data_IF_165944798149
#
_entry.id   IF_165944798149
#
_cell.length_a   1.000
_cell.length_b   1.000
_cell.length_c   1.000
_cell.angle_alpha   90.00
_cell.angle_beta   90.00
_cell.angle_gamma   90.00
#
_symmetry.space_group_name_H-M   'P 1'
#
loop_
_entity.id
_entity.type
_entity.pdbx_description
1 polymer ?
#
# COMPACT_ATOMS: atom_id res chain seq x y z
N UNK A 1 -17.54 15.57 -19.48
CA UNK A 1 -16.36 15.00 -18.65
C UNK A 1 -15.41 14.50 -18.90
N UNK A 2 -14.58 15.15 -17.76
CA UNK A 2 -13.17 14.88 -17.71
C UNK A 2 -12.38 13.67 -17.29
N UNK A 3 -11.57 12.98 -17.88
CA UNK A 3 -10.55 11.47 -17.71
C UNK A 3 -10.55 11.88 -15.88
N UNK A 4 -10.44 10.68 -15.42
CA UNK A 4 -9.36 10.72 -14.53
C UNK A 4 -8.05 11.57 -14.62
N UNK A 5 -7.79 12.17 -13.87
CA UNK A 5 -6.62 13.20 -13.06
C UNK A 5 -6.70 14.48 -13.99
N UNK A 6 -8.24 14.62 -14.58
CA UNK A 6 -8.19 16.10 -14.98
C UNK A 6 -9.29 16.71 -14.56
N UNK A 7 -9.58 17.66 -14.08
CA UNK A 7 -10.97 18.96 -13.59
C UNK A 7 -10.85 19.09 -14.87
N UNK A 8 -12.55 20.14 -14.58
CA UNK A 8 -13.07 20.94 -15.95
C UNK A 8 -12.30 22.75 -15.22
N UNK A 9 -11.82 23.13 -16.50
CA UNK A 9 -11.41 24.44 -16.84
C UNK A 9 -12.74 25.55 -17.31
N UNK A 10 -13.16 24.90 -18.58
CA UNK A 10 -14.34 25.49 -19.05
C UNK A 10 -15.37 24.44 -19.33
N UNK A 11 -17.03 24.84 -18.85
CA UNK A 11 -17.68 24.11 -19.16
C UNK A 11 -18.09 23.94 -20.99
N UNK A 12 -18.99 22.28 -21.35
CA UNK A 12 -18.98 23.01 -22.94
C UNK A 12 -20.33 23.99 -22.61
N UNK A 13 -20.81 24.50 -24.10
CA UNK A 13 -21.71 25.22 -24.59
C UNK A 13 -22.27 24.14 -25.78
N UNK A 14 -23.40 25.15 -26.14
CA UNK A 14 -23.96 24.44 -27.12
C UNK A 14 -22.98 24.50 -28.41
N UNK A 15 -21.95 25.21 -28.36
CA UNK A 15 -21.08 25.00 -29.72
C UNK A 15 -19.70 24.39 -29.61
N UNK A 16 -19.30 24.81 -28.23
CA UNK A 16 -17.86 24.12 -27.41
C UNK A 16 -18.14 22.65 -26.95
N UNK A 17 -17.42 21.89 -26.98
CA UNK A 17 -16.98 20.61 -25.97
C UNK A 17 -16.10 21.08 -24.57
N UNK A 18 -16.81 20.61 -23.69
CA UNK A 18 -16.16 20.54 -22.29
C UNK A 18 -14.05 20.77 -22.38
N UNK A 19 -13.66 21.36 -21.49
CA UNK A 19 -12.32 21.64 -21.71
C UNK A 19 -11.54 21.40 -19.90
N UNK A 20 -10.70 20.25 -20.63
CA UNK A 20 -10.52 19.88 -19.24
C UNK A 20 -8.47 20.06 -19.09
N UNK A 21 -8.19 19.98 -17.65
CA UNK A 21 -6.67 20.33 -17.37
C UNK A 21 -6.41 19.53 -15.81
N UNK A 22 -5.15 18.85 -15.91
CA UNK A 22 -4.71 18.47 -15.36
C UNK A 22 -4.86 18.61 -13.76
N UNK A 23 -4.79 17.53 -12.95
CA UNK A 23 -5.31 18.14 -11.72
C UNK A 23 -3.48 18.45 -11.25
N UNK A 24 -3.66 19.55 -10.41
CA UNK A 24 -2.61 20.59 -9.93
C UNK A 24 -1.75 19.75 -9.02
N UNK A 25 -0.81 20.00 -8.45
CA UNK A 25 0.33 19.47 -7.53
C UNK A 25 -0.91 19.16 -5.96
N UNK A 26 -0.55 17.72 -5.40
CA UNK A 26 -1.06 18.24 -3.87
C UNK A 26 -2.82 17.33 -4.69
N UNK A 27 -3.34 17.40 -5.60
CA UNK A 27 -4.81 16.88 -5.64
C UNK A 27 -4.58 15.82 -6.85
N UNK A 28 -5.76 15.04 -6.95
CA UNK A 28 -6.15 14.22 -7.50
C UNK A 28 -7.67 14.00 -7.94
N UNK A 29 -7.43 12.66 -9.02
CA UNK A 29 -9.40 12.44 -9.65
C UNK A 29 -9.07 11.23 -10.37
N UNK A 30 -9.91 9.85 -9.40
CA UNK A 30 -9.69 8.91 -9.45
C UNK A 30 -10.22 8.36 -10.69
N UNK A 31 -11.24 8.45 -10.93
CA UNK A 31 -12.61 8.32 -12.12
C UNK A 31 -13.03 9.69 -12.73
N UNK A 32 -13.52 9.52 -13.75
CA UNK A 32 -13.96 10.18 -14.92
C UNK A 32 -15.28 11.59 -13.76
N UNK A 33 -15.16 12.66 -14.02
CA UNK A 33 -16.09 13.40 -13.23
C UNK A 33 -16.36 15.12 -14.22
N UNK A 34 -17.42 15.70 -13.30
CA UNK A 34 -17.30 16.82 -13.70
C UNK A 34 -17.30 18.00 -12.80
N UNK A 35 -16.32 17.92 -12.58
CA UNK A 35 -15.86 18.86 -11.30
C UNK A 35 -15.03 19.67 -11.60
N UNK A 36 -14.59 20.80 -11.04
CA UNK A 36 -13.88 22.14 -11.41
C UNK A 36 -12.60 22.32 -10.22
N UNK A 37 -12.46 21.16 -9.73
CA UNK A 37 -11.31 21.66 -8.80
C UNK A 37 -11.63 19.55 -8.00
N UNK A 38 -10.24 19.40 -8.53
CA UNK A 38 -9.42 18.02 -7.72
C UNK A 38 -9.69 17.52 -6.53
N UNK A 39 -10.05 16.49 -5.99
CA UNK A 39 -9.66 15.74 -4.66
C UNK A 39 -8.07 16.15 -4.10
N UNK A 40 -8.52 16.80 -2.77
CA UNK A 40 -6.87 16.78 -2.13
C UNK A 40 -6.27 15.99 -2.06
N UNK A 41 -5.03 15.60 -1.81
CA UNK A 41 -4.64 14.09 -1.29
C UNK A 41 -3.82 13.93 -0.06
N UNK A 42 -4.37 13.05 0.35
CA UNK A 42 -4.62 12.59 1.92
C UNK A 42 -3.03 12.79 2.42
N UNK A 43 -3.01 12.87 3.40
CA UNK A 43 -1.55 13.46 4.30
C UNK A 43 -1.50 12.27 4.77
N UNK A 44 -0.47 11.11 5.49
CA UNK A 44 -0.12 10.90 6.14
C UNK A 44 1.10 11.56 7.31
N UNK A 45 0.10 11.35 8.86
CA UNK A 45 1.24 11.84 9.63
C UNK A 45 1.67 11.45 10.37
N UNK A 46 2.71 11.43 11.85
CA UNK A 46 2.91 11.17 12.35
C UNK A 46 2.39 11.10 13.52
N UNK A 47 0.95 12.15 13.79
CA UNK A 47 0.24 12.59 15.16
C UNK A 47 -0.74 10.86 14.91
N UNK A 48 -1.38 10.80 13.95
CA UNK A 48 -2.01 9.69 13.56
C UNK A 48 -1.39 7.82 13.28
N UNK A 49 0.33 8.31 13.41
CA UNK A 49 1.19 7.42 13.69
C UNK A 49 1.19 6.20 12.34
N UNK A 50 1.12 7.21 11.28
CA UNK A 50 1.17 6.88 9.73
C UNK A 50 2.18 7.24 9.38
N UNK A 51 2.62 6.36 7.92
CA UNK A 51 3.58 6.95 6.77
C UNK A 51 2.94 6.36 5.70
N UNK A 52 3.70 7.40 4.55
CA UNK A 52 3.26 7.02 3.10
C UNK A 52 3.69 5.15 2.48
N UNK A 53 2.31 4.52 2.10
CA UNK A 53 2.81 3.40 1.91
C UNK A 53 3.01 3.34 -0.24
N UNK A 54 1.74 4.46 -0.43
CA UNK A 54 1.74 5.06 -1.79
C UNK A 54 1.87 6.34 -2.17
N UNK A 55 2.44 6.48 -2.76
CA UNK A 55 2.55 8.30 -3.38
C UNK A 55 0.95 8.84 -4.00
N UNK A 56 0.77 9.79 -3.40
CA UNK A 56 -0.24 11.03 -4.77
C UNK A 56 0.36 10.94 -5.76
N UNK A 57 -1.06 10.67 -6.61
CA UNK A 57 -0.66 10.97 -8.27
C UNK A 57 -1.81 11.95 -8.89
N UNK A 58 -1.81 12.11 -10.13
CA UNK A 58 -3.28 13.28 -10.38
C UNK A 58 -4.43 12.08 -10.97
N UNK A 59 -4.47 10.72 -10.76
CA UNK A 59 -5.25 9.33 -10.94
C UNK A 59 -5.40 8.73 -9.35
N UNK A 60 -4.80 8.64 -8.61
CA UNK A 60 -4.79 8.40 -7.21
C UNK A 60 -4.58 9.33 -5.73
N UNK A 61 -5.28 8.87 -4.88
CA UNK A 61 -4.92 9.08 -3.46
C UNK A 61 -3.42 8.98 -3.44
N UNK A 62 -2.87 9.46 -2.12
CA UNK A 62 -1.93 9.46 -1.23
C UNK A 62 -2.65 7.73 -0.27
N UNK A 63 -1.63 6.66 -0.73
CA UNK A 63 -2.27 5.27 0.42
C UNK A 63 -1.15 5.26 1.50
N UNK A 64 -2.10 5.31 2.79
CA UNK A 64 -1.37 5.25 4.16
C UNK A 64 -1.11 3.97 4.92
N UNK A 65 -0.08 3.86 5.79
CA UNK A 65 0.09 2.38 6.30
C UNK A 65 0.58 2.75 7.75
N UNK A 66 0.28 2.48 9.25
CA UNK A 66 0.86 2.67 10.03
C UNK A 66 2.04 2.34 10.40
N UNK A 67 3.31 3.27 11.02
CA UNK A 67 4.60 3.12 11.44
C UNK A 67 4.82 1.57 11.71
N UNK A 68 5.91 0.95 12.03
CA UNK A 68 6.36 -0.32 12.69
C UNK A 68 6.01 -0.33 14.23
N UNK A 69 5.42 -1.58 14.26
CA UNK A 69 4.85 -1.56 15.94
C UNK A 69 3.22 -0.65 16.04
N UNK A 70 2.80 -0.43 15.09
CA UNK A 70 1.36 -0.14 15.48
C UNK A 70 0.37 -0.70 14.13
N UNK A 71 -0.69 -1.13 14.23
CA UNK A 71 -1.76 -1.57 13.39
C UNK A 71 -3.20 -0.51 13.36
N UNK A 72 -3.27 0.05 11.96
CA UNK A 72 -4.63 -0.15 11.65
C UNK A 72 -5.70 -0.57 12.52
N UNK A 73 -6.41 0.98 12.94
CA UNK A 73 -7.95 0.63 13.45
C UNK A 73 -8.90 0.78 13.02
N UNK A 74 -8.53 2.50 11.71
CA UNK A 74 -9.68 2.89 11.18
C UNK A 74 -9.36 3.00 9.30
N UNK A 75 -9.63 1.63 8.86
CA UNK A 75 -8.59 2.01 7.24
C UNK A 75 -10.54 1.80 6.58
N UNK A 76 -9.63 2.45 5.50
CA UNK A 76 -10.80 2.94 4.06
C UNK A 76 -9.79 2.72 2.78
N UNK A 77 -10.61 2.01 1.94
CA UNK A 77 -10.16 1.43 0.52
C UNK A 77 -8.62 1.29 0.29
N UNK A 78 -8.11 0.69 1.40
CA UNK A 78 -6.39 -0.12 1.35
C UNK A 78 -5.73 1.00 1.87
N UNK A 79 -6.09 2.12 2.62
CA UNK A 79 -5.25 3.31 3.13
C UNK A 79 -5.63 3.07 4.85
N UNK A 80 -5.49 3.80 5.35
CA UNK A 80 -5.13 3.88 6.78
C UNK A 80 -5.68 5.11 7.20
N UNK A 81 -6.33 5.82 8.33
CA UNK A 81 -6.56 6.63 8.92
C UNK A 81 -6.16 6.81 10.33
N UNK A 82 -5.90 5.58 11.64
CA UNK A 82 -5.65 5.79 12.56
C UNK A 82 -4.88 4.60 12.80
N UNK A 83 -3.65 4.70 13.54
CA UNK A 83 -3.14 3.47 13.89
C UNK A 83 -2.95 3.92 15.21
N UNK A 84 -3.01 2.66 15.97
CA UNK A 84 -2.57 2.17 17.78
C UNK A 84 -1.41 1.27 17.83
N UNK A 85 -0.54 1.33 18.69
CA UNK A 85 0.61 0.69 18.98
C UNK A 85 0.04 -0.93 19.15
N UNK A 86 0.85 -1.88 18.76
CA UNK A 86 0.83 -3.05 19.32
C UNK A 86 0.99 -3.28 20.55
N UNK A 87 0.46 -4.18 21.06
CA UNK A 87 0.09 -4.96 23.26
C UNK A 87 1.85 -5.19 22.81
N UNK A 88 2.50 -4.82 24.02
CA UNK A 88 3.76 -4.68 24.31
C UNK A 88 3.81 -6.09 25.30
N UNK A 89 4.21 -7.30 24.69
CA UNK A 89 4.05 -9.03 25.59
C UNK A 89 4.92 -8.79 26.06
N UNK A 90 5.04 -9.36 27.11
CA UNK A 90 6.04 -10.04 28.06
C UNK A 90 7.40 -10.78 27.64
N UNK A 91 8.15 -10.46 28.34
CA UNK A 91 9.57 -11.52 27.33
C UNK A 91 8.71 -13.28 27.58
N UNK A 92 9.63 -13.51 26.60
CA UNK A 92 9.20 -14.75 26.34
C UNK A 92 7.55 -15.11 25.47
N UNK A 93 7.06 -14.13 25.08
CA UNK A 93 5.74 -14.20 24.29
C UNK A 93 6.07 -12.83 22.97
N UNK A 94 5.01 -13.60 21.70
CA UNK A 94 5.11 -12.76 20.75
C UNK A 94 4.04 -12.70 20.24
N UNK A 95 4.17 -10.93 19.41
CA UNK A 95 2.63 -10.79 18.96
C UNK A 95 2.34 -11.66 17.69
N UNK A 96 0.56 -12.13 17.56
CA UNK A 96 0.68 -13.34 16.55
C UNK A 96 0.15 -12.69 15.30
N UNK A 97 0.92 -11.91 14.15
CA UNK A 97 0.56 -11.41 12.76
C UNK A 97 -0.07 -12.98 12.45
N UNK A 98 -1.48 -12.55 11.88
CA UNK A 98 -2.82 -12.71 11.18
C UNK A 98 -2.46 -11.94 9.75
N UNK A 99 -2.27 -12.60 8.73
CA UNK A 99 -2.24 -12.05 7.15
C UNK A 99 -3.83 -11.10 7.06
N UNK A 100 -2.96 -9.81 6.15
CA UNK A 100 -3.63 -8.69 6.00
C UNK A 100 -4.88 -8.46 5.42
N UNK A 101 -6.07 -9.33 6.43
CA UNK A 101 -7.68 -9.56 6.29
C UNK A 101 -8.54 -8.86 6.67
N UNK A 102 -8.17 -8.66 7.93
CA UNK A 102 -9.02 -8.00 9.21
C UNK A 102 -8.12 -6.97 10.06
N UNK A 103 -8.68 -5.88 10.40
CA UNK A 103 -8.34 -5.52 11.69
C UNK A 103 -8.59 -6.14 12.77
N UNK A 104 -8.13 -6.12 14.14
CA UNK A 104 -7.65 -5.95 14.86
C UNK A 104 -7.23 -7.26 16.29
N UNK A 105 -6.31 -6.57 17.04
CA UNK A 105 -5.81 -6.79 17.92
C UNK A 105 -4.81 -7.96 18.11
N UNK A 106 -3.39 -7.45 18.07
CA UNK A 106 -2.23 -7.58 18.76
C UNK A 106 -2.48 -8.71 20.17
N UNK A 107 -2.80 -9.87 19.60
CA UNK A 107 -2.55 -10.77 20.62
C UNK A 107 -1.57 -11.33 21.22
N UNK A 108 -1.18 -11.69 22.34
CA UNK A 108 0.13 -11.75 22.55
C UNK A 108 0.23 -13.51 22.96
N UNK A 109 1.17 -14.17 22.11
CA UNK A 109 0.92 -15.59 22.22
C UNK A 109 2.41 -15.96 23.01
N UNK A 110 2.28 -16.99 24.31
CA UNK A 110 3.00 -17.86 24.92
C UNK A 110 4.03 -18.62 24.24
N UNK A 111 5.22 -18.64 24.23
CA UNK A 111 5.84 -20.12 23.74
C UNK A 111 5.83 -20.89 24.98
N UNK A 112 4.81 -21.98 24.88
CA UNK A 112 4.33 -23.07 25.60
C UNK A 112 5.14 -24.04 25.00
N UNK A 113 6.28 -24.28 24.43
CA UNK A 113 7.04 -25.45 24.02
C UNK A 113 8.79 -25.18 24.29
N UNK A 114 9.19 -25.91 24.89
CA UNK A 114 10.76 -26.05 25.02
C UNK A 114 10.77 -26.30 23.44
N UNK A 115 12.48 -25.38 22.91
CA UNK A 115 12.57 -25.61 21.77
C UNK A 115 11.98 -26.54 20.69
N UNK A 116 11.06 -26.74 20.07
CA UNK A 116 11.07 -27.74 18.81
C UNK A 116 11.21 -26.64 17.77
N UNK A 117 12.25 -27.07 16.81
CA UNK A 117 12.81 -26.83 15.67
C UNK A 117 12.31 -25.30 14.90
N UNK A 118 13.02 -24.33 15.05
CA UNK A 118 13.32 -23.32 13.71
C UNK A 118 12.93 -24.87 12.66
N UNK A 119 11.77 -24.49 11.64
CA UNK A 119 11.81 -24.89 10.54
C UNK A 119 12.06 -23.71 9.56
N UNK A 120 13.50 -23.63 9.32
CA UNK A 120 14.21 -22.78 8.30
C UNK A 120 12.81 -23.07 7.44
N UNK A 121 11.58 -21.80 6.59
CA UNK A 121 11.05 -21.87 5.33
C UNK A 121 12.05 -20.92 4.59
N UNK A 122 13.06 -22.10 4.18
CA UNK A 122 13.75 -21.53 2.81
C UNK A 122 13.11 -20.54 2.15
N UNK A 123 13.84 -19.46 1.97
CA UNK A 123 13.77 -18.31 1.46
C UNK A 123 13.66 -18.89 0.02
N UNK A 124 13.06 -18.56 -1.16
CA UNK A 124 13.07 -19.43 -2.98
C UNK A 124 14.17 -18.46 -3.29
N UNK A 125 15.70 -18.96 -2.72
CA UNK A 125 16.93 -18.19 -3.55
C UNK A 125 16.92 -18.86 -4.83
N UNK A 126 16.77 -17.82 -5.93
CA UNK A 126 17.18 -18.34 -7.35
C UNK A 126 17.61 -18.95 -7.19
N UNK A 127 17.69 -20.18 -8.17
CA UNK A 127 17.67 -21.16 -8.04
C UNK A 127 18.95 -21.05 -9.63
N UNK A 128 19.61 -20.36 -9.49
CA UNK A 128 21.22 -20.81 -10.40
C UNK A 128 20.98 -22.33 -10.72
N UNK A 129 20.61 -22.72 -12.02
CA UNK A 129 21.05 -24.52 -12.56
C UNK A 129 22.17 -24.40 -12.48
N UNK A 130 23.13 -24.33 -11.58
CA UNK A 130 24.66 -24.97 -11.90
C UNK A 130 25.08 -26.54 -12.18
N UNK A 131 24.83 -27.26 -13.08
CA UNK A 131 24.72 -28.39 -13.65
C UNK A 131 24.60 -28.64 -15.30
N UNK A 132 24.24 -27.85 -16.17
CA UNK A 132 24.18 -27.51 -17.58
C UNK A 132 26.09 -28.36 -18.16
N UNK A 133 26.34 -29.27 -18.35
CA UNK A 133 27.38 -29.63 -19.41
C UNK A 133 26.97 -28.92 -20.48
N UNK A 134 28.00 -28.21 -20.79
CA UNK A 134 28.22 -27.55 -22.56
C UNK A 134 28.97 -28.70 -22.93
N UNK A 135 28.21 -29.54 -23.92
CA UNK A 135 28.28 -30.22 -25.35
C UNK A 135 28.40 -29.30 -26.35
N UNK A 136 29.69 -28.80 -26.56
CA UNK A 136 29.79 -28.32 -27.70
C UNK A 136 29.74 -28.74 -28.63
N UNK A 137 28.67 -28.41 -29.64
CA UNK A 137 28.01 -28.94 -30.85
C UNK A 137 29.16 -28.20 -32.00
N UNK A 138 30.36 -28.49 -32.23
CA UNK A 138 30.94 -27.92 -33.69
C UNK A 138 30.02 -27.92 -34.79
N UNK A 139 29.53 -27.15 -35.94
CA UNK A 139 28.85 -27.09 -36.71
C UNK A 139 30.44 -26.93 -37.74
N UNK A 140 30.52 -27.84 -38.66
CA UNK A 140 31.19 -27.92 -39.81
C UNK A 140 30.56 -27.25 -40.65
#
# INVERSE_FOLDING_TARGET
MCSPGHHIESPCTKFTSTMCLPCPGSTYSAKPNNRSVCSKCTLCNTVNVLRVKANCTQTSDTVCEPLEGFYCTDGYSGSCRYAVEHTKCSPGQYIKQKEETEPQSSQCASSTSPLKYIQETESPAVQADCNKEHTVQVKT
#
